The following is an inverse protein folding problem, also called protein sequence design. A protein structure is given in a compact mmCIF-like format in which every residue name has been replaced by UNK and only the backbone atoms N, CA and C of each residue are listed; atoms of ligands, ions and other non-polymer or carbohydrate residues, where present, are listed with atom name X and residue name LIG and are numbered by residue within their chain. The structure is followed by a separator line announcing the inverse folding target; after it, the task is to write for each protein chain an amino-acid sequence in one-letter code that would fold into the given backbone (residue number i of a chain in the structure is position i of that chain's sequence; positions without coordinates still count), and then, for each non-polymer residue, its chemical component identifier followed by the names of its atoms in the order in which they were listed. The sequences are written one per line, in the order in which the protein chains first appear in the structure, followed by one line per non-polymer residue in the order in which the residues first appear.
data_IF_942241303286
#
_entry.id   IF_942241303286
#
_cell.length_a   1.000
_cell.length_b   1.000
_cell.length_c   1.000
_cell.angle_alpha   90.00
_cell.angle_beta   90.00
_cell.angle_gamma   90.00
#
_symmetry.space_group_name_H-M   'P 1'
#
loop_
_entity.id
_entity.type
_entity.pdbx_description
1 polymer ?
#
# COMPACT_ATOMS: atom_id res chain seq x y z
N UNK A 1 15.58 -14.09 6.94
CA UNK A 1 14.22 -12.89 6.89
C UNK A 1 14.90 -11.67 5.59
N UNK A 2 16.16 -10.66 6.21
CA UNK A 2 16.43 -9.34 5.87
C UNK A 2 16.35 -9.60 4.00
N UNK A 3 16.91 -10.48 3.40
CA UNK A 3 16.90 -10.99 2.14
C UNK A 3 15.48 -10.89 1.23
N UNK A 4 14.57 -11.39 2.26
CA UNK A 4 12.87 -11.95 2.12
C UNK A 4 12.25 -10.52 1.58
N UNK A 5 12.38 -10.02 3.26
CA UNK A 5 11.86 -8.23 3.26
C UNK A 5 11.99 -7.40 2.42
N UNK A 6 13.93 -7.56 1.66
CA UNK A 6 14.14 -6.40 0.69
C UNK A 6 13.77 -7.10 -0.55
N UNK A 7 13.07 -8.44 -1.23
CA UNK A 7 12.55 -8.55 -2.45
C UNK A 7 11.02 -8.16 -2.27
N UNK A 8 10.60 -8.38 -1.44
CA UNK A 8 8.82 -7.86 -1.12
C UNK A 8 8.80 -6.13 -1.34
N UNK A 9 9.96 -5.81 -0.68
CA UNK A 9 10.32 -3.89 -0.87
C UNK A 9 9.66 -3.59 -2.11
N UNK A 10 10.78 -4.10 -2.87
CA UNK A 10 11.12 -3.60 -4.45
C UNK A 10 9.97 -4.49 -5.51
N UNK A 11 9.14 -5.55 -5.07
CA UNK A 11 7.85 -5.84 -5.90
C UNK A 11 7.40 -4.69 -5.60
N UNK A 12 6.64 -4.61 -4.74
CA UNK A 12 5.79 -3.69 -4.22
C UNK A 12 6.52 -1.69 -5.07
N UNK A 13 7.49 -1.75 -5.22
CA UNK A 13 8.01 -0.42 -5.43
C UNK A 13 7.86 -0.50 -7.13
N UNK A 14 7.80 -1.50 -7.79
CA UNK A 14 7.75 -2.01 -9.05
C UNK A 14 6.00 -1.91 -9.11
N UNK A 15 5.11 -2.46 -8.79
CA UNK A 15 3.97 -2.24 -8.99
C UNK A 15 3.32 -1.06 -8.63
N UNK A 16 4.17 -0.07 -7.71
CA UNK A 16 3.88 1.21 -7.74
C UNK A 16 3.84 1.76 -9.42
N UNK A 17 5.09 2.15 -9.68
CA UNK A 17 5.58 2.33 -10.93
C UNK A 17 4.76 2.11 -12.20
N UNK A 18 4.38 0.49 -11.67
CA UNK A 18 3.01 0.32 -13.15
C UNK A 18 1.65 0.89 -13.01
N UNK A 19 1.54 0.82 -11.73
CA UNK A 19 -0.11 0.89 -11.98
C UNK A 19 -0.36 2.79 -11.49
N UNK A 20 1.16 3.85 -11.34
CA UNK A 20 1.05 5.16 -11.78
C UNK A 20 1.30 5.15 -13.21
N UNK A 21 1.98 4.56 -14.19
CA UNK A 21 2.49 4.89 -15.34
C UNK A 21 1.62 3.89 -16.50
N UNK A 22 1.56 2.87 -15.93
CA UNK A 22 0.79 1.80 -16.49
C UNK A 22 -0.38 2.21 -17.16
N UNK A 23 -1.35 2.64 -15.94
CA UNK A 23 -3.28 2.84 -16.11
C UNK A 23 -3.35 3.95 -17.21
N UNK A 24 -2.69 4.84 -17.04
CA UNK A 24 -3.05 5.87 -18.42
C UNK A 24 -2.68 5.28 -19.75
N UNK A 25 -1.31 4.90 -20.16
CA UNK A 25 -1.13 3.83 -21.41
C UNK A 25 -2.62 2.98 -21.93
N UNK A 26 -2.79 2.63 -20.68
CA UNK A 26 -3.77 1.49 -20.91
C UNK A 26 -4.92 2.08 -21.38
N UNK A 27 -5.19 3.37 -20.85
CA UNK A 27 -6.75 4.47 -21.15
C UNK A 27 -6.39 4.39 -22.46
N UNK A 28 -5.46 4.91 -23.06
CA UNK A 28 -5.06 5.63 -24.60
C UNK A 28 -5.30 4.43 -25.36
N UNK A 29 -4.72 2.99 -25.26
CA UNK A 29 -4.78 2.03 -26.08
C UNK A 29 -6.31 1.53 -26.33
N UNK A 30 -7.37 1.51 -24.98
CA UNK A 30 -8.61 1.34 -25.00
C UNK A 30 -9.52 2.30 -25.71
N UNK A 31 -8.95 3.31 -26.09
CA UNK A 31 -9.78 4.34 -26.96
C UNK A 31 -10.30 5.35 -26.07
N UNK A 32 -10.23 5.29 -24.66
CA UNK A 32 -10.96 6.63 -23.59
C UNK A 32 -10.05 7.47 -24.23
N UNK A 33 -11.17 8.50 -24.17
CA UNK A 33 -10.61 9.92 -25.07
C UNK A 33 -11.79 10.36 -24.35
N UNK A 34 -11.26 10.92 -22.63
CA UNK A 34 -12.24 11.54 -21.46
C UNK A 34 -10.82 11.87 -20.38
N UNK A 35 -11.15 13.23 -20.06
CA UNK A 35 -10.52 12.81 -17.96
C UNK A 35 -11.64 11.97 -17.28
N UNK A 36 -12.70 12.33 -17.51
CA UNK A 36 -13.42 11.16 -16.74
C UNK A 36 -13.06 9.71 -16.21
N UNK A 37 -12.70 9.10 -17.41
CA UNK A 37 -12.51 7.19 -17.30
C UNK A 37 -11.11 7.13 -16.71
N UNK A 38 -10.30 8.40 -16.94
CA UNK A 38 -9.04 8.31 -16.40
C UNK A 38 -8.81 7.85 -15.26
N UNK A 39 -9.54 9.37 -14.75
CA UNK A 39 -9.35 9.91 -13.13
C UNK A 39 -10.03 8.12 -12.18
N UNK A 40 -11.44 8.12 -12.97
CA UNK A 40 -12.13 6.25 -12.49
C UNK A 40 -10.82 5.14 -11.97
N UNK A 41 -10.23 5.10 -13.10
CA UNK A 41 -9.22 3.87 -13.09
C UNK A 41 -8.42 4.28 -11.94
N UNK A 42 -7.44 5.59 -11.73
CA UNK A 42 -6.68 6.15 -10.60
C UNK A 42 -7.40 6.00 -9.49
N UNK A 43 -8.49 6.45 -9.19
CA UNK A 43 -9.34 6.38 -8.15
C UNK A 43 -9.44 4.97 -7.72
N UNK A 44 -9.95 3.76 -8.74
CA UNK A 44 -10.25 2.10 -8.04
C UNK A 44 -9.18 1.64 -8.24
N UNK A 45 -8.10 1.91 -8.84
CA UNK A 45 -6.92 1.01 -9.26
C UNK A 45 -5.56 1.23 -7.69
N UNK A 46 -5.67 2.43 -7.92
CA UNK A 46 -4.71 3.22 -6.96
C UNK A 46 -5.01 3.12 -5.66
N UNK A 47 -6.60 3.55 -5.54
CA UNK A 47 -7.21 3.55 -4.11
C UNK A 47 -7.35 2.11 -3.64
N UNK A 48 -7.84 1.44 -4.53
CA UNK A 48 -7.32 -0.08 -4.08
C UNK A 48 -6.29 -0.73 -3.73
N UNK A 49 -5.05 -0.77 -4.42
CA UNK A 49 -4.11 -0.62 -3.93
C UNK A 49 -3.33 -0.19 -2.92
N UNK A 50 -3.66 1.15 -2.69
CA UNK A 50 -3.23 2.10 -1.53
C UNK A 50 -4.18 1.28 -0.23
N UNK A 51 -5.26 1.13 -0.16
CA UNK A 51 -5.56 0.25 0.91
C UNK A 51 -5.12 -1.56 1.12
N UNK A 52 -4.64 -1.72 0.32
CA UNK A 52 -3.89 -2.88 -0.06
C UNK A 52 -2.26 -2.86 0.86
N UNK A 53 -1.96 -1.23 0.45
CA UNK A 53 -0.58 -1.20 0.84
C UNK A 53 -0.36 -0.95 2.01
N UNK A 54 -1.19 -0.23 2.91
CA UNK A 54 -0.95 -0.03 3.68
C UNK A 54 -1.19 -1.12 4.93
N UNK A 55 -2.11 -2.25 4.78
CA UNK A 55 -2.54 -3.02 5.36
C UNK A 55 -1.05 -4.42 5.28
N UNK A 56 -0.53 -4.19 4.06
CA UNK A 56 1.31 -5.12 3.87
C UNK A 56 2.39 -4.49 4.89
N UNK A 57 2.09 -3.02 4.85
CA UNK A 57 3.07 -2.40 5.64
C UNK A 57 2.52 -2.83 7.54
N UNK A 58 1.81 -2.65 7.74
CA UNK A 58 1.28 -3.40 8.92
C UNK A 58 1.72 -4.37 9.22
N UNK A 59 1.11 -5.87 8.32
CA UNK A 59 1.14 -7.19 8.54
C UNK A 59 2.93 -7.79 8.31
N UNK A 60 3.64 -7.18 7.45
CA UNK A 60 5.26 -7.45 7.39
C UNK A 60 6.12 -6.70 8.50
N UNK A 61 5.47 -5.57 9.17
CA UNK A 61 6.29 -5.14 10.07
C UNK A 61 7.33 -3.90 10.03
N UNK A 62 6.73 -2.94 8.35
CA UNK A 62 7.16 -1.86 7.48
C UNK A 62 7.25 -0.90 8.23
N UNK A 63 8.42 0.04 8.29
CA UNK A 63 8.66 1.39 8.74
C UNK A 63 7.20 2.09 8.12
N UNK A 64 6.49 2.65 8.89
CA UNK A 64 5.67 3.52 8.67
C UNK A 64 5.89 4.86 7.70
N UNK A 65 6.97 4.99 7.31
CA UNK A 65 7.72 5.64 6.22
C UNK A 65 7.24 5.43 4.79
N UNK A 66 6.93 3.86 4.95
CA UNK A 66 6.66 3.31 3.60
C UNK A 66 5.16 3.74 2.97
N UNK A 67 4.28 4.38 3.76
CA UNK A 67 3.08 4.91 3.82
C UNK A 67 3.54 5.98 2.98
N UNK A 68 4.03 6.97 2.79
CA UNK A 68 4.24 8.22 1.87
C UNK A 68 4.91 7.75 0.73
N UNK A 69 5.52 6.60 0.53
CA UNK A 69 6.17 6.29 -0.71
C UNK A 69 5.02 6.20 -1.96
N UNK A 70 4.10 5.57 -1.68
CA UNK A 70 2.79 5.88 -2.84
C UNK A 70 2.38 6.50 -3.27
N UNK A 71 1.89 7.39 -2.12
CA UNK A 71 1.56 9.03 -2.77
C UNK A 71 2.56 9.99 -3.15
N UNK A 72 4.01 9.65 -2.63
CA UNK A 72 4.77 10.43 -3.51
C UNK A 72 5.07 9.58 -5.00
N UNK A 73 5.52 8.29 -5.18
CA UNK A 73 5.72 7.82 -6.29
C UNK A 73 4.41 8.19 -7.30
N UNK A 74 3.60 8.50 -7.26
CA UNK A 74 2.15 8.86 -8.12
C UNK A 74 2.08 10.13 -7.90
N UNK A 75 2.31 11.14 -7.25
CA UNK A 75 2.43 12.23 -7.03
C UNK A 75 3.90 13.11 -8.71
N UNK A 76 4.59 12.02 -8.46
CA UNK A 76 6.07 12.41 -8.63
C UNK A 76 5.91 11.89 -10.40
N UNK A 77 5.69 11.12 -10.68
CA UNK A 77 5.22 10.65 -12.07
C UNK A 77 4.28 10.74 -12.70
N UNK A 78 3.43 10.98 -12.49
CA UNK A 78 1.89 11.33 -12.68
C UNK A 78 2.03 12.74 -13.14
N UNK A 79 2.16 13.64 -12.27
CA UNK A 79 1.97 14.97 -11.74
C UNK A 79 3.29 15.71 -12.63
N UNK A 80 4.65 15.45 -11.82
CA UNK A 80 5.49 16.15 -11.93
C UNK A 80 6.55 15.79 -13.21
N UNK A 81 6.33 14.62 -13.24
CA UNK A 81 7.62 14.12 -14.37
C UNK A 81 6.31 13.77 -15.74
N UNK A 82 5.85 13.26 -15.84
CA UNK A 82 4.86 12.80 -17.05
C UNK A 82 3.75 13.71 -17.50
N UNK A 83 2.93 14.57 -17.02
CA UNK A 83 2.09 15.50 -16.10
C UNK A 83 0.89 14.48 -17.01
N UNK A 84 0.54 13.70 -17.17
CA UNK A 84 -0.53 12.32 -16.81
C UNK A 84 -1.91 12.93 -16.59
N UNK A 85 -1.97 13.80 -15.54
CA UNK A 85 -3.03 14.43 -14.93
C UNK A 85 -3.11 15.26 -14.88
N UNK A 86 -3.96 16.65 -14.47
CA UNK A 86 -4.19 18.06 -14.34
C UNK A 86 -3.31 17.94 -12.61
N UNK A 87 -2.34 18.74 -12.23
CA UNK A 87 -1.29 19.29 -11.62
C UNK A 87 -2.53 19.21 -10.13
N UNK A 88 -4.01 19.79 -9.93
CA UNK A 88 -4.69 19.39 -9.02
C UNK A 88 -5.33 18.00 -8.51
N UNK A 89 -5.62 17.04 -9.90
CA UNK A 89 -6.48 16.23 -9.44
C UNK A 89 -4.92 14.86 -9.02
N UNK A 90 -3.75 15.14 -9.95
CA UNK A 90 -2.50 14.63 -8.81
C UNK A 90 -2.32 14.37 -7.80
N UNK A 91 -2.09 16.11 -6.90
CA UNK A 91 -2.02 16.28 -5.59
C UNK A 91 -3.10 15.46 -4.78
N UNK A 92 -4.36 16.15 -5.40
CA UNK A 92 -5.62 15.32 -4.75
C UNK A 92 -5.68 13.65 -4.33
N UNK A 93 -5.22 13.28 -5.30
CA UNK A 93 -5.08 11.66 -5.44
C UNK A 93 -4.15 11.01 -4.12
N UNK A 94 -2.67 12.00 -4.67
CA UNK A 94 -1.67 11.50 -3.78
C UNK A 94 -2.16 11.69 -2.17
N UNK A 95 -2.94 12.73 -1.90
CA UNK A 95 -3.50 12.62 -0.84
C UNK A 95 -4.46 11.81 0.23
N UNK A 96 -5.31 11.66 -1.26
CA UNK A 96 -6.42 10.63 -0.86
C UNK A 96 -5.69 9.11 -0.57
N UNK A 97 -4.40 8.58 -1.45
CA UNK A 97 -3.88 7.23 -0.90
C UNK A 97 -3.39 7.52 -0.25
N UNK A 98 -2.79 8.58 0.87
CA UNK A 98 -2.14 8.49 2.25
C UNK A 98 -3.02 8.07 3.20
N UNK A 99 -4.54 8.96 2.86
CA UNK A 99 -5.53 8.46 3.86
C UNK A 99 -5.55 7.12 3.92
N UNK A 100 -6.23 6.75 2.75
CA UNK A 100 -6.36 5.06 2.62
C UNK A 100 -5.41 4.12 3.14
N UNK A 101 -4.48 4.20 2.93
CA UNK A 101 -3.54 3.62 3.55
C UNK A 101 -2.93 3.88 5.04
N UNK A 102 -3.15 4.87 5.39
CA UNK A 102 -3.44 5.59 7.04
C UNK A 102 -4.75 4.32 7.12
N UNK A 103 -5.28 4.29 6.45
CA UNK A 103 -6.86 3.62 7.17
C UNK A 103 -6.67 2.52 7.60
N UNK A 104 -6.21 1.56 6.57
CA UNK A 104 -5.66 0.16 6.52
C UNK A 104 -4.44 -0.34 7.55
N UNK A 105 -3.55 0.86 7.22
CA UNK A 105 -2.67 0.62 8.41
C UNK A 105 -3.07 0.72 9.67
N UNK A 106 -3.98 1.98 10.36
CA UNK A 106 -4.15 2.31 11.68
C UNK A 106 -5.04 1.42 11.77
N UNK A 107 -6.29 0.69 11.13
CA UNK A 107 -7.00 -0.26 11.35
C UNK A 107 -6.22 -1.44 12.41
N UNK A 108 -7.01 -1.18 13.68
CA UNK A 108 -7.15 -2.35 14.92
C UNK A 108 -7.60 -3.27 14.87
N UNK A 109 -6.55 -4.87 14.34
CA UNK A 109 -6.98 -5.91 14.83
C UNK A 109 -6.70 -6.04 15.77
N UNK A 110 -6.77 -6.14 17.24
CA UNK A 110 -6.81 -6.87 18.40
C UNK A 110 -6.89 -8.21 18.30
N UNK A 111 -5.84 -8.99 17.35
CA UNK A 111 -5.79 -10.67 17.46
C UNK A 111 -4.49 -10.46 18.55
N UNK A 112 -5.16 -10.15 20.02
CA UNK A 112 -4.07 -10.44 21.13
C UNK A 112 -3.21 -11.04 20.97
N UNK A 113 -2.17 -11.01 20.92
CA UNK A 113 -0.83 -11.73 20.54
C UNK A 113 -1.27 -12.89 22.02
N UNK A 114 -1.64 -12.78 22.83
CA UNK A 114 -1.98 -13.95 24.15
C UNK A 114 -3.00 -14.69 24.19
N UNK A 115 -3.31 -14.86 22.68
CA UNK A 115 -4.03 -16.21 22.66
C UNK A 115 -3.43 -17.30 21.46
N UNK A 116 -2.38 -16.72 21.28
CA UNK A 116 -1.32 -18.16 20.59
C UNK A 116 -0.10 -18.10 21.80
N UNK A 117 -0.20 -18.08 22.92
CA UNK A 117 0.81 -18.87 23.94
C UNK A 117 0.07 -20.80 23.74
N UNK A 118 0.95 -21.12 22.91
CA UNK A 118 1.55 -22.82 23.22
C UNK A 118 1.44 -23.00 24.77
N UNK A 119 0.10 -23.93 25.27
CA UNK A 119 -0.28 -24.29 26.28
C UNK A 119 1.58 -25.29 26.39
N UNK A 120 1.67 -24.33 27.58
CA UNK A 120 3.12 -25.33 27.83
C UNK A 120 2.26 -26.30 28.94
N UNK A 121 1.60 -27.55 28.39
CA UNK A 121 1.43 -28.63 29.21
C UNK A 121 2.64 -29.68 29.10
N UNK A 122 3.70 -28.63 30.24
CA UNK A 122 4.65 -29.58 30.73
C UNK A 122 4.38 -28.86 32.16
N UNK A 123 3.31 -29.39 33.10
CA UNK A 123 3.35 -29.10 34.42
C UNK A 123 4.45 -28.87 35.38
N UNK A 124 4.76 -27.65 36.24
CA UNK A 124 5.75 -27.83 37.17
C UNK A 124 5.62 -29.01 37.88
N UNK A 125 5.90 -29.96 38.00
CA UNK A 125 6.17 -31.36 38.71
C UNK A 125 7.66 -30.99 39.22
N UNK A 126 8.36 -30.19 39.99
CA UNK A 126 9.30 -30.53 40.74
C UNK A 126 9.42 -29.09 41.82
N UNK A 127 9.69 -29.64 43.04
CA UNK A 127 10.02 -28.61 43.75
C UNK A 127 8.89 -28.52 45.00
N UNK A 128 8.17 -29.71 45.75
CA UNK A 128 7.89 -30.34 46.75
C UNK A 128 8.94 -30.78 47.72
N UNK A 129 9.47 -30.21 49.09
CA UNK A 129 10.36 -31.43 49.83
C UNK A 129 9.59 -32.51 50.20
#
# INVERSE_FOLDING_TARGET
MKKILRRFEIQQLFLMIILAYGLPQLGDWLGWYGVTPIVWIFFILNGGYALYFGWQIRKHGLSPLWLVVQPLIFALLTTLLLNLVSNQYGYYFSLFYLILSLFTFLRDTRDDPDENFVSVENGFHDLGN
#
